data_IF_605411537579
#
_entry.id   IF_605411537579
#
_cell.length_a   1.000
_cell.length_b   1.000
_cell.length_c   1.000
_cell.angle_alpha   90.00
_cell.angle_beta   90.00
_cell.angle_gamma   90.00
#
_symmetry.space_group_name_H-M   'P 1'
#
loop_
_entity.id
_entity.type
_entity.pdbx_description
1 polymer ?
#
# COMPACT_ATOMS: atom_id res chain seq x y z
N UNK A 1 17.51 8.74 -2.08
CA UNK A 1 15.80 8.46 -2.11
C UNK A 1 16.37 6.79 -2.69
N UNK A 2 15.77 6.18 -1.13
CA UNK A 2 16.13 4.93 -1.00
C UNK A 2 14.97 4.30 -2.01
N UNK A 3 14.75 2.95 -2.85
CA UNK A 3 13.61 2.33 -3.11
C UNK A 3 12.97 1.51 -1.98
N UNK A 4 13.20 1.40 -0.85
CA UNK A 4 12.24 1.41 0.63
C UNK A 4 11.33 2.56 1.44
N UNK A 5 12.22 3.63 0.95
CA UNK A 5 11.23 4.83 1.77
C UNK A 5 9.86 5.81 0.76
N UNK A 6 10.36 4.99 -0.76
CA UNK A 6 9.46 5.62 -1.73
C UNK A 6 8.16 4.25 -1.46
N UNK A 7 8.53 3.31 -1.45
CA UNK A 7 7.18 2.00 -1.18
C UNK A 7 6.85 2.61 0.36
N UNK A 8 6.96 2.62 1.29
CA UNK A 8 6.81 2.64 2.61
C UNK A 8 5.83 4.07 2.83
N UNK A 9 6.67 5.50 1.98
CA UNK A 9 5.53 6.49 1.72
C UNK A 9 4.19 6.62 0.57
N UNK A 10 4.44 5.58 -0.10
CA UNK A 10 3.32 5.42 -1.14
C UNK A 10 2.06 3.83 -0.54
N UNK A 11 2.56 3.08 0.41
CA UNK A 11 2.19 2.52 1.12
C UNK A 11 1.11 3.35 2.05
N UNK A 12 1.36 4.16 2.77
CA UNK A 12 1.26 5.30 3.97
C UNK A 12 -0.01 5.65 2.81
N UNK A 13 0.47 6.50 2.20
CA UNK A 13 -0.14 7.77 1.19
C UNK A 13 -1.71 7.23 0.70
N UNK A 14 -1.43 5.90 0.05
CA UNK A 14 -2.69 5.14 -0.46
C UNK A 14 -4.11 4.48 0.96
N UNK A 15 -2.94 4.13 2.06
CA UNK A 15 -4.38 3.55 2.88
C UNK A 15 -4.73 4.69 3.46
N UNK A 16 -4.41 6.08 4.03
CA UNK A 16 -4.68 7.36 4.51
C UNK A 16 -5.78 8.02 3.69
N UNK A 17 -5.38 8.07 2.11
CA UNK A 17 -6.16 8.93 1.41
C UNK A 17 -7.44 7.51 1.10
N UNK A 18 -7.50 6.59 1.24
CA UNK A 18 -8.53 5.26 1.10
C UNK A 18 -9.56 5.47 2.49
N UNK A 19 -8.44 5.67 3.76
CA UNK A 19 -9.21 5.81 5.22
C UNK A 19 -10.13 6.94 5.08
N UNK A 20 -9.33 8.19 4.77
CA UNK A 20 -10.24 9.59 4.51
C UNK A 20 -11.45 9.50 3.95
N UNK A 21 -11.09 8.84 2.89
CA UNK A 21 -12.52 8.82 1.47
C UNK A 21 -13.54 7.72 2.01
N UNK A 22 -12.88 6.51 2.74
CA UNK A 22 -14.58 6.21 3.40
C UNK A 22 -14.97 6.63 4.86
N UNK A 23 -13.95 7.65 5.56
CA UNK A 23 -14.62 8.66 6.67
C UNK A 23 -15.83 9.81 6.11
N UNK A 24 -15.16 9.98 4.97
CA UNK A 24 -16.28 11.33 4.38
C UNK A 24 -16.93 10.14 3.35
N UNK A 25 -16.90 9.43 2.84
CA UNK A 25 -17.76 8.95 1.82
C UNK A 25 -19.21 7.74 2.56
N UNK A 26 -18.34 6.59 1.81
CA UNK A 26 -19.40 5.49 2.87
C UNK A 26 -18.73 4.54 3.42
N UNK A 27 -18.99 3.83 4.72
CA UNK A 27 -18.23 2.86 5.61
C UNK A 27 -18.07 2.12 4.52
N UNK A 28 -18.50 1.44 3.61
CA UNK A 28 -18.32 -0.07 3.06
C UNK A 28 -16.33 0.40 2.63
N UNK A 29 -16.03 1.75 2.33
CA UNK A 29 -14.71 1.62 1.67
C UNK A 29 -13.50 1.64 2.87
N UNK A 30 -13.92 1.28 3.92
CA UNK A 30 -12.87 0.81 4.55
C UNK A 30 -12.92 -0.59 4.47
N UNK A 31 -13.04 -1.31 3.80
CA UNK A 31 -13.00 -2.65 3.47
C UNK A 31 -11.57 -2.43 2.78
N UNK A 32 -11.42 -1.36 1.79
CA UNK A 32 -10.82 -1.90 0.96
C UNK A 32 -8.93 -1.59 1.82
N UNK A 33 -9.14 -0.34 2.70
CA UNK A 33 -7.97 -0.43 3.39
C UNK A 33 -7.69 -1.46 4.19
N UNK A 34 -8.58 -2.01 5.01
CA UNK A 34 -8.72 -3.64 5.54
C UNK A 34 -7.89 -4.65 4.71
N UNK A 35 -8.67 -4.34 3.77
CA UNK A 35 -7.63 -5.96 3.14
C UNK A 35 -6.22 -5.49 2.50
N UNK A 36 -5.96 -4.00 2.44
CA UNK A 36 -4.49 -3.48 1.71
C UNK A 36 -3.71 -3.58 3.05
N UNK A 37 -4.00 -3.23 4.31
CA UNK A 37 -3.76 -3.86 5.60
C UNK A 37 -3.14 -4.85 5.73
N UNK A 38 -3.88 -5.81 5.38
CA UNK A 38 -3.82 -7.45 5.85
C UNK A 38 -2.95 -8.36 4.81
N UNK A 39 -3.11 -7.43 3.52
CA UNK A 39 -2.52 -7.76 2.49
C UNK A 39 -0.44 -7.67 2.42
N UNK A 40 -0.60 -6.41 3.24
CA UNK A 40 0.78 -5.59 3.78
C UNK A 40 0.98 -6.78 5.26
N UNK A 41 0.31 -7.03 6.13
CA UNK A 41 0.62 -7.83 7.12
C UNK A 41 1.40 -8.55 6.77
N UNK A 42 0.15 -9.72 5.66
CA UNK A 42 1.17 -10.89 5.37
C UNK A 42 2.22 -10.94 5.15
N UNK A 43 2.67 -9.34 3.95
CA UNK A 43 3.95 -9.19 3.56
C UNK A 43 4.71 -9.19 4.37
N UNK A 44 4.99 -8.87 5.39
CA UNK A 44 5.74 -8.58 7.04
C UNK A 44 6.46 -10.20 6.58
N UNK A 45 5.24 -10.61 6.59
CA UNK A 45 5.62 -12.26 7.15
C UNK A 45 6.48 -12.99 6.01
N UNK A 46 5.78 -13.14 4.84
CA UNK A 46 6.13 -13.79 3.88
C UNK A 46 7.22 -13.02 2.52
N UNK A 47 7.06 -11.48 2.87
CA UNK A 47 8.12 -10.58 1.85
C UNK A 47 7.57 -10.77 0.78
N UNK A 48 6.40 -11.02 0.35
CA UNK A 48 5.73 -10.93 -0.40
C UNK A 48 4.63 -9.47 -0.93
N UNK A 49 5.38 -8.81 -1.23
CA UNK A 49 4.51 -7.11 -1.06
C UNK A 49 4.49 -6.81 -3.24
N UNK A 50 3.13 -6.98 -3.43
CA UNK A 50 2.79 -6.68 -4.88
C UNK A 50 3.31 -5.38 -5.16
N UNK A 51 2.99 -4.47 -4.19
CA UNK A 51 3.43 -3.29 -4.46
C UNK A 51 5.04 -3.11 -4.69
N UNK A 52 5.92 -3.12 -4.33
CA UNK A 52 7.48 -3.44 -4.51
C UNK A 52 7.50 -4.27 -5.71
N UNK A 53 6.60 -5.15 -6.40
CA UNK A 53 7.05 -6.04 -7.46
C UNK A 53 6.32 -4.65 -8.34
N UNK A 54 5.25 -4.00 -8.15
CA UNK A 54 4.83 -2.97 -9.21
C UNK A 54 5.77 -1.74 -9.56
N UNK A 55 6.19 -1.20 -8.54
CA UNK A 55 7.26 -0.12 -8.44
C UNK A 55 9.19 -0.87 -9.02
N UNK A 56 9.15 -2.00 -8.71
CA UNK A 56 10.80 -2.51 -9.62
C UNK A 56 10.00 -2.66 -11.01
N UNK A 57 9.13 -2.32 -11.27
CA UNK A 57 8.26 -2.77 -12.99
C UNK A 57 8.15 -1.23 -13.47
N UNK A 58 7.80 -0.35 -12.89
CA UNK A 58 7.70 1.16 -12.74
C UNK A 58 8.92 1.88 -13.01
N UNK A 59 9.66 2.07 -11.66
CA UNK A 59 11.32 2.39 -12.16
C UNK A 59 12.46 1.04 -11.71
N UNK A 60 12.41 0.62 -13.24
CA UNK A 60 13.85 -0.42 -13.26
C UNK A 60 15.13 0.63 -12.91
N UNK A 61 15.75 -0.36 -12.15
CA UNK A 61 17.20 0.24 -11.66
C UNK A 61 17.71 -0.16 -12.97
N UNK A 62 18.14 0.62 -13.90
CA UNK A 62 19.20 0.06 -14.90
C UNK A 62 20.39 0.07 -14.40
#
# INVERSE_FOLDING_TARGET
MSKRELHDGIVGLIITLTVGLGHYGDPLWLMVPALLGLTLLQSAFTGFCPLYYTLDRVFPKG
#
